data_IF_569035288138
#
_entry.id   IF_569035288138
#
_cell.length_a   1.000
_cell.length_b   1.000
_cell.length_c   1.000
_cell.angle_alpha   90.00
_cell.angle_beta   90.00
_cell.angle_gamma   90.00
#
_symmetry.space_group_name_H-M   'P 1'
#
loop_
_entity.id
_entity.type
_entity.pdbx_description
1 polymer ?
#
# COMPACT_ATOMS: atom_id res chain seq x y z
N UNK A 1 0.08 10.79 2.98
CA UNK A 1 -1.65 11.04 3.60
C UNK A 1 -1.11 10.09 5.02
N UNK A 2 -1.55 10.78 6.11
CA UNK A 2 -1.41 10.10 7.15
C UNK A 2 -2.36 9.75 7.99
N UNK A 3 -2.69 9.22 8.77
CA UNK A 3 -3.57 8.27 9.98
C UNK A 3 -3.32 8.49 11.32
N UNK A 4 -3.57 8.09 12.14
CA UNK A 4 -3.52 7.11 13.74
C UNK A 4 -4.28 6.69 13.62
N UNK A 5 -4.17 5.65 12.96
CA UNK A 5 -5.09 4.19 13.40
C UNK A 5 -4.11 3.31 13.94
N UNK A 6 -4.42 1.66 14.00
CA UNK A 6 -4.00 0.80 14.22
C UNK A 6 -2.57 0.83 13.69
N UNK A 7 -2.25 1.09 12.31
CA UNK A 7 -0.44 0.83 12.00
C UNK A 7 -0.37 -0.63 11.08
N UNK A 8 0.61 -0.90 11.22
CA UNK A 8 0.75 -2.02 10.38
C UNK A 8 2.34 -2.50 11.34
N UNK A 9 2.28 -3.44 11.53
CA UNK A 9 3.74 -4.26 11.68
C UNK A 9 4.75 -4.88 10.39
N UNK A 10 5.78 -5.54 10.69
CA UNK A 10 6.28 -5.90 9.54
C UNK A 10 5.98 -6.75 8.19
N UNK A 11 5.49 -7.81 9.10
CA UNK A 11 4.77 -9.07 8.59
C UNK A 11 3.36 -8.99 7.75
N UNK A 12 2.48 -7.86 8.35
CA UNK A 12 1.03 -7.77 8.29
C UNK A 12 1.60 -6.18 7.20
N UNK A 13 2.53 -5.79 6.72
CA UNK A 13 2.98 -5.06 5.51
C UNK A 13 2.92 -6.07 4.55
N UNK A 14 3.76 -7.25 4.32
CA UNK A 14 3.57 -7.64 3.68
C UNK A 14 3.15 -8.70 2.91
N UNK A 15 1.83 -9.07 4.02
CA UNK A 15 1.06 -9.48 3.61
C UNK A 15 0.12 -8.93 2.71
N UNK A 16 -0.52 -7.62 3.74
CA UNK A 16 -1.36 -6.90 3.18
C UNK A 16 -0.70 -5.67 2.00
N UNK A 17 0.28 -5.24 2.12
CA UNK A 17 0.55 -4.77 0.74
C UNK A 17 1.38 -5.63 -0.62
N UNK A 18 2.09 -6.81 -0.11
CA UNK A 18 2.69 -7.68 -0.76
C UNK A 18 1.86 -8.48 -1.63
N UNK A 19 0.55 -8.54 -1.02
CA UNK A 19 -0.13 -10.15 -1.82
C UNK A 19 -0.99 -9.64 -2.63
N UNK A 20 -1.35 -8.91 -2.59
CA UNK A 20 -2.49 -8.02 -3.51
C UNK A 20 -1.89 -7.91 -4.33
N UNK A 21 -0.36 -7.54 -4.89
CA UNK A 21 0.34 -7.16 -5.82
C UNK A 21 0.59 -8.41 -6.46
N UNK A 22 -0.37 -10.07 -6.72
CA UNK A 22 -0.02 -11.44 -7.20
C UNK A 22 -1.57 -11.40 -7.39
N UNK A 23 -2.50 -11.03 -7.10
CA UNK A 23 -3.86 -11.58 -7.73
C UNK A 23 -5.03 -10.69 -8.25
N UNK A 24 -5.09 -9.42 -7.33
CA UNK A 24 -6.06 -8.82 -7.82
C UNK A 24 -6.19 -7.44 -8.46
N UNK A 25 -4.39 -7.12 -8.59
CA UNK A 25 -3.98 -5.39 -8.86
C UNK A 25 -3.46 -5.70 -10.30
N UNK A 26 -3.11 -7.03 -10.63
CA UNK A 26 -3.00 -6.52 -12.47
C UNK A 26 -4.12 -7.11 -13.17
N UNK A 27 -5.13 -7.63 -12.81
CA UNK A 27 -6.73 -8.10 -13.14
C UNK A 27 -7.11 -6.16 -13.43
N UNK A 28 -7.03 -5.66 -12.01
CA UNK A 28 -7.59 -4.42 -12.25
C UNK A 28 -6.57 -3.21 -13.27
N UNK A 29 -5.27 -2.90 -13.29
CA UNK A 29 -4.54 -2.56 -14.16
C UNK A 29 -4.51 -2.87 -15.61
N UNK A 30 -4.87 -4.07 -16.21
CA UNK A 30 -5.43 -4.27 -17.40
C UNK A 30 -6.90 -3.74 -17.88
N UNK A 31 -7.62 -3.86 -16.84
CA UNK A 31 -8.93 -3.20 -16.84
C UNK A 31 -9.01 -1.82 -17.29
N UNK A 32 -8.39 -1.35 -16.39
CA UNK A 32 -7.78 0.40 -16.45
C UNK A 32 -7.63 0.63 -17.84
N UNK A 33 -5.89 0.40 -17.79
CA UNK A 33 -5.61 0.33 -19.40
C UNK A 33 -6.35 -0.04 -20.05
N UNK A 34 -7.02 -0.84 -20.48
CA UNK A 34 -8.47 -1.19 -21.60
C UNK A 34 -9.34 -0.25 -21.63
N UNK A 35 -9.60 0.93 -20.93
CA UNK A 35 -10.18 2.02 -21.13
C UNK A 35 -11.77 1.78 -20.35
N UNK A 36 -12.13 1.17 -19.93
CA UNK A 36 -12.83 0.14 -18.99
C UNK A 36 -13.62 1.85 -17.94
N UNK A 37 -12.81 2.67 -17.90
CA UNK A 37 -12.18 3.45 -16.85
C UNK A 37 -13.83 4.22 -16.48
N UNK A 38 -14.78 4.54 -17.19
CA UNK A 38 -15.86 5.05 -16.77
C UNK A 38 -17.02 4.40 -15.86
N UNK A 39 -17.42 3.60 -16.05
CA UNK A 39 -18.10 2.97 -15.43
C UNK A 39 -18.26 1.88 -14.30
N UNK A 40 -16.84 1.92 -13.58
CA UNK A 40 -16.22 1.17 -12.43
C UNK A 40 -15.85 1.61 -11.51
N UNK A 41 -15.92 2.79 -11.15
CA UNK A 41 -15.66 3.82 -9.87
C UNK A 41 -16.62 3.34 -8.79
N UNK A 42 -17.45 2.72 -8.57
CA UNK A 42 -17.75 1.93 -7.64
C UNK A 42 -17.42 0.69 -7.36
N UNK A 43 -16.17 0.19 -8.48
CA UNK A 43 -16.04 -1.54 -7.74
C UNK A 43 -14.24 -0.87 -6.97
N UNK A 44 -13.75 0.06 -7.20
CA UNK A 44 -12.55 0.42 -6.33
C UNK A 44 -12.76 0.23 -4.78
N UNK A 45 -14.25 0.64 -4.66
CA UNK A 45 -14.57 0.93 -3.06
C UNK A 45 -14.73 -0.26 -2.15
N UNK A 46 -15.78 -1.78 -3.76
CA UNK A 46 -15.76 -2.34 -2.44
C UNK A 46 -14.49 -4.13 -2.36
N UNK A 47 -13.42 -3.98 -3.12
CA UNK A 47 -12.58 -4.83 -3.11
C UNK A 47 -11.23 -3.85 -2.43
N UNK A 48 -11.35 -2.92 -1.84
CA UNK A 48 -9.89 -2.54 -0.88
C UNK A 48 -8.60 -2.11 -1.73
N UNK A 49 -8.79 -2.44 -2.94
CA UNK A 49 -7.68 -2.24 -3.86
C UNK A 49 -7.48 -0.71 -4.53
N UNK A 50 -7.61 0.03 -3.51
CA UNK A 50 -7.71 1.92 -3.99
C UNK A 50 -6.07 2.36 -3.72
N UNK A 51 -5.55 1.61 -2.78
CA UNK A 51 -4.43 1.80 -2.60
C UNK A 51 -3.30 2.02 -3.80
N UNK A 52 -3.64 0.65 -4.81
CA UNK A 52 -2.66 0.29 -5.72
C UNK A 52 -3.09 1.72 -6.64
N UNK A 53 -4.14 2.31 -6.64
CA UNK A 53 -4.22 3.36 -7.59
C UNK A 53 -2.99 4.93 -7.46
N UNK A 54 -2.27 4.39 -6.28
CA UNK A 54 -1.08 5.70 -6.77
C UNK A 54 -0.40 5.63 -7.22
N UNK A 55 0.33 4.23 -7.86
CA UNK A 55 0.96 4.18 -9.03
C UNK A 55 -0.04 4.63 -10.58
N UNK A 56 -0.78 5.23 -10.28
CA UNK A 56 -1.07 5.45 -11.49
C UNK A 56 -0.68 7.05 -12.03
N UNK A 57 -0.17 7.48 -10.76
CA UNK A 57 0.06 8.98 -10.62
C UNK A 57 1.67 9.02 -9.91
N UNK A 58 2.25 8.18 -9.25
CA UNK A 58 3.38 8.23 -8.45
C UNK A 58 4.32 6.96 -9.33
N UNK A 59 5.92 7.21 -9.06
CA UNK A 59 6.83 6.05 -9.85
C UNK A 59 7.26 5.05 -8.95
N UNK A 60 6.92 5.77 -7.53
CA UNK A 60 7.38 5.14 -6.53
C UNK A 60 6.28 5.53 -5.09
N UNK A 61 6.06 4.23 -3.94
CA UNK A 61 4.96 4.80 -3.14
C UNK A 61 5.59 4.00 -1.86
N UNK A 62 5.91 5.12 -0.73
CA UNK A 62 6.16 4.83 0.33
C UNK A 62 5.49 4.69 1.47
N UNK A 63 5.06 4.11 2.20
CA UNK A 63 4.37 3.45 3.44
C UNK A 63 5.40 3.42 4.54
N UNK A 64 5.38 4.28 5.67
CA UNK A 64 5.85 4.47 6.70
C UNK A 64 4.95 3.99 7.65
N UNK A 65 5.14 2.90 8.62
CA UNK A 65 4.22 2.48 9.52
C UNK A 65 4.52 2.09 11.04
N UNK A 66 3.91 2.44 12.23
CA UNK A 66 4.60 2.15 13.12
C UNK A 66 2.94 1.38 13.65
N UNK A 67 2.71 0.11 14.43
CA UNK A 67 1.70 -0.34 14.85
C UNK A 67 1.80 0.17 16.36
N UNK A 68 0.24 0.17 16.65
CA UNK A 68 0.23 0.80 18.18
C UNK A 68 0.80 -0.25 19.35
N UNK A 69 1.18 0.48 20.04
CA UNK A 69 1.97 -0.31 20.83
C UNK A 69 3.00 -0.92 20.75
N UNK A 70 3.48 -1.16 19.93
CA UNK A 70 5.24 -1.67 19.43
C UNK A 70 5.93 -0.30 19.53
N UNK A 71 7.45 -1.07 19.60
CA UNK A 71 8.60 -0.06 19.53
C UNK A 71 9.21 -0.30 18.37
N UNK A 72 8.61 -0.46 17.57
CA UNK A 72 9.28 -1.00 16.22
C UNK A 72 8.35 -0.17 15.15
N UNK A 73 9.09 0.56 13.73
CA UNK A 73 8.80 1.19 12.67
C UNK A 73 9.41 0.41 11.46
N UNK A 74 8.22 0.63 10.55
CA UNK A 74 8.58 -0.19 9.32
C UNK A 74 8.28 1.15 8.02
N UNK A 75 9.16 0.78 6.85
CA UNK A 75 8.92 1.84 5.62
C UNK A 75 8.79 0.52 4.65
N UNK A 76 7.77 0.46 4.13
CA UNK A 76 7.33 -0.39 2.76
C UNK A 76 7.69 0.77 1.95
N UNK A 77 8.42 0.03 0.40
CA UNK A 77 8.65 0.61 -0.73
C UNK A 77 8.57 0.30 -1.67
N UNK A 78 7.69 0.80 -2.81
CA UNK A 78 7.68 -0.22 -4.28
C UNK A 78 7.75 1.10 -5.28
N UNK A 79 8.16 0.35 -6.63
CA UNK A 79 7.73 1.37 -7.38
C UNK A 79 6.56 0.84 -8.46
N UNK A 80 5.68 -0.09 -8.06
CA UNK A 80 4.29 -0.93 -8.39
C UNK A 80 5.20 -1.74 -9.85
N UNK A 81 6.43 -2.18 -9.83
CA UNK A 81 6.52 -3.23 -10.55
C UNK A 81 6.57 -4.96 -10.24
N UNK A 82 6.17 -4.85 -9.22
CA UNK A 82 6.20 -6.49 -8.65
C UNK A 82 7.24 -6.38 -7.44
N UNK A 83 7.97 -5.94 -7.06
CA UNK A 83 8.81 -5.94 -6.18
C UNK A 83 8.40 -4.65 -4.68
N UNK A 84 8.93 -4.92 -3.57
CA UNK A 84 8.76 -4.11 -2.84
C UNK A 84 10.31 -4.49 -2.26
N UNK A 85 10.46 -2.79 -1.04
CA UNK A 85 11.59 -3.34 0.33
C UNK A 85 10.86 -2.98 1.29
N UNK A 86 10.89 -4.07 2.18
CA UNK A 86 10.71 -3.45 4.24
C UNK A 86 11.79 -3.43 4.52
N UNK A 87 11.96 -2.31 5.04
CA UNK A 87 13.13 -1.95 6.15
C UNK A 87 12.64 -1.39 7.33
N UNK A 88 13.36 -1.40 8.55
CA UNK A 88 13.44 -0.53 9.32
C UNK A 88 13.21 0.83 9.60
N UNK A 89 12.60 2.31 10.96
CA UNK A 89 13.03 3.15 10.53
C UNK A 89 12.52 3.33 11.84
N UNK A 90 13.52 4.43 11.87
CA UNK A 90 13.82 4.84 13.80
C UNK A 90 12.75 5.71 14.18
N UNK A 91 12.45 5.30 15.29
CA UNK A 91 10.90 6.03 15.65
C UNK A 91 11.24 7.53 15.68
N UNK A 92 11.93 8.23 15.60
CA UNK A 92 12.35 9.73 15.75
C UNK A 92 11.53 10.17 14.07
N UNK A 93 11.85 9.19 13.29
CA UNK A 93 11.58 9.53 11.94
C UNK A 93 9.86 8.48 11.42
N UNK A 94 9.57 8.18 12.64
CA UNK A 94 8.51 7.50 12.00
C UNK A 94 6.99 7.99 12.88
N UNK A 95 6.06 7.33 12.58
CA UNK A 95 4.73 8.35 13.13
C UNK A 95 4.58 7.60 14.71
N UNK A 96 4.29 8.18 15.61
CA UNK A 96 4.07 7.47 17.08
C UNK A 96 2.80 6.57 16.71
N UNK A 97 2.12 6.55 15.91
CA UNK A 97 1.37 5.12 15.45
C UNK A 97 0.54 5.65 14.32
N UNK A 98 0.05 4.28 13.51
CA UNK A 98 -0.51 4.88 12.16
C UNK A 98 0.57 4.36 10.90
#
# INVERSE_FOLDING_TARGET
>A
VEDNGIGMGRDEMAEALGTIARSGTRAFIERVEAGKAAEDSALIGQFGVGFYSAFMVADQVDVISRQAGSVEAWRWSSDGKGTYEIAPVPLAAAPKRG
#
